data_IF_654867986885
#
_entry.id   IF_654867986885
#
_cell.length_a   1.000
_cell.length_b   1.000
_cell.length_c   1.000
_cell.angle_alpha   90.00
_cell.angle_beta   90.00
_cell.angle_gamma   90.00
#
_symmetry.space_group_name_H-M   'P 1'
#
loop_
_entity.id
_entity.type
_entity.pdbx_description
1 polymer ?
#
# COMPACT_ATOMS: atom_id res chain seq x y z
N UNK A 1 10.83 -32.60 -35.63
CA UNK A 1 12.14 -31.77 -35.84
C UNK A 1 12.14 -30.52 -34.73
N UNK A 2 12.73 -30.71 -34.15
CA UNK A 2 13.88 -30.21 -33.05
C UNK A 2 13.72 -31.02 -31.58
N UNK A 3 15.01 -31.59 -31.43
CA UNK A 3 15.36 -32.12 -30.04
C UNK A 3 15.92 -30.96 -28.97
N UNK A 4 16.69 -31.45 -27.46
CA UNK A 4 17.63 -30.63 -27.26
C UNK A 4 16.88 -29.81 -26.09
N UNK A 5 17.28 -30.23 -24.95
CA UNK A 5 17.92 -30.46 -23.66
C UNK A 5 17.23 -31.01 -22.64
N UNK A 6 16.84 -32.09 -22.18
CA UNK A 6 16.96 -32.41 -20.76
C UNK A 6 17.83 -32.86 -19.97
N UNK A 7 18.79 -32.03 -18.91
CA UNK A 7 19.83 -32.80 -17.54
C UNK A 7 18.46 -33.14 -17.04
N UNK A 8 19.26 -34.06 -16.40
CA UNK A 8 19.10 -35.35 -14.93
C UNK A 8 19.80 -35.15 -14.30
N UNK A 9 19.56 -34.97 -13.34
CA UNK A 9 20.37 -35.00 -11.53
C UNK A 9 19.62 -34.75 -10.39
N UNK A 10 18.38 -35.74 -10.13
CA UNK A 10 19.58 -36.95 -8.91
C UNK A 10 19.10 -35.81 -7.70
N UNK A 11 17.70 -36.72 -6.73
CA UNK A 11 17.60 -36.51 -5.42
C UNK A 11 19.40 -37.30 -4.80
N UNK A 12 19.55 -37.17 -3.07
CA UNK A 12 19.01 -37.88 -2.07
C UNK A 12 19.05 -36.86 -1.01
N UNK A 13 17.96 -37.32 0.12
CA UNK A 13 18.58 -37.66 1.14
C UNK A 13 18.10 -36.47 2.10
N UNK A 14 17.73 -35.98 3.58
CA UNK A 14 17.32 -35.41 4.41
C UNK A 14 18.44 -35.56 5.49
N UNK A 15 19.03 -34.67 5.90
CA UNK A 15 19.83 -34.49 7.14
C UNK A 15 19.03 -33.35 7.78
N UNK A 16 18.42 -33.29 9.18
CA UNK A 16 18.25 -32.35 10.16
C UNK A 16 19.96 -31.71 10.23
N UNK A 17 20.04 -30.16 10.64
CA UNK A 17 20.65 -29.99 10.68
C UNK A 17 20.63 -29.06 12.57
N UNK A 18 21.01 -30.17 13.46
CA UNK A 18 21.12 -30.33 14.65
C UNK A 18 22.32 -29.05 14.76
N UNK A 19 22.22 -27.96 14.99
CA UNK A 19 23.02 -26.84 15.52
C UNK A 19 22.48 -25.95 16.09
N UNK A 20 21.19 -25.76 16.47
CA UNK A 20 20.73 -24.72 17.14
C UNK A 20 19.90 -25.44 18.47
N UNK A 21 20.31 -26.69 18.67
CA UNK A 21 19.65 -27.62 19.90
C UNK A 21 20.76 -27.55 21.46
N UNK A 22 22.33 -27.24 20.04
CA UNK A 22 23.43 -28.26 21.26
C UNK A 22 23.70 -26.77 22.07
N UNK A 23 23.32 -25.12 21.98
CA UNK A 23 23.86 -24.22 22.87
C UNK A 23 22.65 -24.32 24.10
N UNK A 24 21.73 -24.92 24.27
CA UNK A 24 21.10 -24.81 25.06
C UNK A 24 21.04 -26.28 25.72
N UNK A 25 21.94 -26.91 26.00
CA UNK A 25 22.04 -27.96 26.87
C UNK A 25 23.18 -27.91 27.84
N UNK A 26 24.35 -26.85 27.38
CA UNK A 26 25.35 -26.35 28.01
C UNK A 26 24.97 -25.46 29.46
N UNK A 27 24.05 -24.68 29.41
CA UNK A 27 23.71 -23.73 30.89
C UNK A 27 22.73 -24.42 31.83
N UNK A 28 22.83 -25.78 31.44
CA UNK A 28 21.54 -26.90 32.80
C UNK A 28 22.53 -27.61 33.93
N UNK A 29 23.60 -27.21 34.22
CA UNK A 29 24.48 -28.46 34.38
C UNK A 29 25.46 -27.87 35.59
N UNK A 30 25.38 -27.22 35.82
CA UNK A 30 25.81 -26.27 37.58
C UNK A 30 25.20 -25.63 38.25
N UNK A 31 23.94 -26.21 39.54
CA UNK A 31 24.71 -26.02 40.82
C UNK A 31 23.53 -26.85 41.49
N UNK A 32 24.29 -27.90 41.96
CA UNK A 32 23.51 -28.28 43.34
C UNK A 32 24.61 -28.53 44.42
N UNK A 33 24.06 -27.15 45.52
CA UNK A 33 24.31 -28.14 46.70
C UNK A 33 23.77 -26.56 47.83
N UNK A 34 22.67 -26.50 48.62
CA UNK A 34 22.61 -26.11 49.66
C UNK A 34 21.86 -24.69 50.34
N UNK A 35 21.46 -24.27 51.45
CA UNK A 35 20.45 -24.79 51.99
C UNK A 35 19.24 -24.35 52.60
N UNK A 36 18.43 -25.60 52.57
CA UNK A 36 16.55 -24.91 52.55
C UNK A 36 16.06 -23.53 53.01
N UNK A 37 16.90 -22.93 53.49
CA UNK A 37 15.76 -21.52 54.58
C UNK A 37 15.23 -20.46 53.75
N UNK A 38 16.23 -20.34 53.05
CA UNK A 38 16.11 -18.91 52.15
C UNK A 38 15.07 -18.91 51.24
N UNK A 39 14.22 -19.78 50.31
CA UNK A 39 13.60 -20.04 49.00
C UNK A 39 12.25 -19.43 49.57
N UNK A 40 11.78 -19.82 50.57
CA UNK A 40 10.07 -19.48 51.04
C UNK A 40 10.45 -17.73 51.10
N UNK A 41 10.93 -17.20 51.73
CA UNK A 41 11.13 -15.51 52.02
C UNK A 41 11.42 -14.79 50.76
N UNK A 42 12.50 -15.12 49.91
CA UNK A 42 12.34 -14.84 48.31
C UNK A 42 11.59 -14.92 47.00
N UNK A 43 10.57 -16.00 47.20
CA UNK A 43 9.40 -16.31 46.94
C UNK A 43 8.28 -15.39 47.37
N UNK A 44 8.21 -15.05 48.36
CA UNK A 44 7.62 -13.92 48.97
C UNK A 44 7.72 -12.42 48.61
N UNK A 45 8.71 -11.92 48.49
CA UNK A 45 9.28 -11.26 47.84
C UNK A 45 9.51 -10.94 46.57
N UNK A 46 9.61 -11.94 45.54
CA UNK A 46 9.22 -11.78 44.45
C UNK A 46 7.56 -11.33 43.97
N UNK A 47 6.23 -12.43 44.55
CA UNK A 47 5.04 -12.27 44.42
C UNK A 47 4.70 -10.73 44.80
N UNK A 48 5.24 -9.76 45.36
CA UNK A 48 5.24 -8.43 46.15
C UNK A 48 5.76 -8.03 44.44
N UNK A 49 6.75 -8.05 44.47
CA UNK A 49 7.57 -7.02 43.08
C UNK A 49 6.60 -7.48 42.00
N UNK A 50 5.58 -8.08 41.61
CA UNK A 50 4.66 -8.12 40.55
C UNK A 50 3.87 -7.40 40.72
N UNK A 51 2.80 -7.03 41.95
CA UNK A 51 1.84 -6.47 41.95
C UNK A 51 1.74 -5.28 41.96
N UNK A 52 3.20 -4.33 41.07
CA UNK A 52 3.24 -2.68 40.98
C UNK A 52 3.25 -1.98 39.54
N UNK A 53 3.38 -3.09 38.48
CA UNK A 53 3.61 -2.70 37.45
C UNK A 53 2.24 -2.81 36.60
N UNK A 54 1.38 -1.63 36.14
CA UNK A 54 0.96 -1.34 35.23
C UNK A 54 1.02 -2.06 33.97
N UNK A 55 0.08 -3.32 32.98
CA UNK A 55 1.14 -3.42 31.79
C UNK A 55 0.58 -3.25 31.28
N UNK A 56 0.94 -2.20 30.57
CA UNK A 56 0.91 -1.14 29.53
C UNK A 56 1.57 -0.57 28.85
N UNK A 57 3.19 -0.79 29.37
CA UNK A 57 3.73 0.18 28.99
C UNK A 57 5.44 -0.43 28.02
N UNK A 58 5.20 -1.94 27.70
CA UNK A 58 6.00 -2.73 27.08
C UNK A 58 5.99 -4.05 26.38
N UNK A 59 4.82 -3.67 25.46
CA UNK A 59 4.44 -4.83 24.64
C UNK A 59 5.03 -4.08 23.02
N UNK A 60 6.29 -4.67 23.01
CA UNK A 60 6.57 -4.27 21.43
C UNK A 60 5.29 -4.51 20.41
N UNK A 61 4.87 -4.00 19.69
CA UNK A 61 3.75 -4.27 18.70
C UNK A 61 4.04 -5.51 17.99
N UNK A 62 3.11 -6.43 17.81
CA UNK A 62 3.01 -7.32 17.09
C UNK A 62 3.55 -7.19 16.26
N UNK A 63 4.73 -8.35 15.27
CA UNK A 63 5.23 -8.51 14.03
C UNK A 63 3.96 -9.14 13.06
N UNK A 64 3.14 -8.03 12.49
CA UNK A 64 1.84 -7.67 11.83
C UNK A 64 1.39 -6.40 12.04
N UNK A 65 1.69 -5.38 12.50
CA UNK A 65 1.27 -3.84 12.75
C UNK A 65 1.96 -3.27 11.56
N UNK A 66 3.25 -3.47 10.81
CA UNK A 66 3.36 -2.65 9.68
C UNK A 66 2.44 -3.00 7.97
N UNK A 67 2.27 -4.25 8.28
CA UNK A 67 1.21 -4.73 7.16
C UNK A 67 -0.21 -3.92 7.08
N UNK A 68 -0.83 -3.41 8.66
CA UNK A 68 -1.98 -3.10 8.87
C UNK A 68 -2.38 -1.58 8.92
N UNK A 69 -0.81 -1.08 9.21
CA UNK A 69 -0.73 0.50 8.34
C UNK A 69 -0.53 0.40 6.93
N UNK A 70 -0.08 -0.07 6.69
CA UNK A 70 0.40 0.24 5.18
C UNK A 70 -1.30 -0.21 4.62
N UNK A 71 -2.02 -1.02 4.86
CA UNK A 71 -3.21 -1.43 4.55
C UNK A 71 -4.40 -0.22 4.37
N UNK A 72 -3.99 0.11 5.87
CA UNK A 72 -4.99 1.64 6.27
C UNK A 72 -4.45 2.37 5.35
N UNK A 73 -3.50 2.85 5.27
CA UNK A 73 -3.15 4.09 3.78
C UNK A 73 -3.14 3.54 2.40
N UNK A 74 -3.50 2.52 2.15
CA UNK A 74 -3.95 2.43 0.75
C UNK A 74 -5.76 1.97 0.77
N UNK A 75 -6.67 1.75 1.97
CA UNK A 75 -7.46 1.06 1.61
C UNK A 75 -9.14 1.84 1.00
N UNK A 76 -8.26 3.31 0.98
CA UNK A 76 -9.83 4.56 0.19
C UNK A 76 -9.28 4.32 -1.02
N UNK A 77 -8.00 4.25 -1.41
CA UNK A 77 -7.35 3.82 -2.75
C UNK A 77 -8.10 2.78 -3.10
N UNK A 78 -8.15 1.97 -2.56
CA UNK A 78 -8.94 0.67 -2.60
C UNK A 78 -10.49 0.80 -3.32
N UNK A 79 -10.84 0.68 -2.11
CA UNK A 79 -12.37 1.47 -2.32
C UNK A 79 -13.04 2.35 -3.41
N UNK A 80 -11.87 3.50 -3.72
CA UNK A 80 -12.42 3.73 -5.04
C UNK A 80 -12.08 3.51 -6.23
N UNK A 81 -11.20 2.30 -6.53
CA UNK A 81 -10.81 1.24 -7.12
C UNK A 81 -11.98 0.01 -7.84
N UNK A 82 -12.16 -0.10 -6.14
CA UNK A 82 -13.71 -1.29 -6.74
C UNK A 82 -14.87 -0.52 -7.05
N UNK A 83 -15.22 0.98 -6.62
CA UNK A 83 -16.41 1.55 -7.00
C UNK A 83 -15.71 2.04 -8.48
N UNK A 84 -14.82 2.49 -9.15
CA UNK A 84 -14.55 2.40 -10.10
C UNK A 84 -14.56 1.38 -11.24
N UNK A 85 -14.23 0.41 -10.95
CA UNK A 85 -14.83 -0.89 -11.43
C UNK A 85 -15.92 -1.59 -11.61
N UNK A 86 -16.63 -1.07 -10.44
CA UNK A 86 -18.52 -1.55 -10.53
C UNK A 86 -19.06 -0.69 -11.61
N UNK A 87 -18.50 0.93 -11.84
CA UNK A 87 -19.21 1.61 -12.34
C UNK A 87 -18.62 1.18 -14.04
N UNK A 88 -17.59 0.83 -14.27
CA UNK A 88 -17.13 0.21 -15.53
C UNK A 88 -18.05 -1.03 -15.89
N UNK A 89 -17.97 -1.98 -15.12
CA UNK A 89 -19.35 -3.12 -15.07
C UNK A 89 -20.83 -2.53 -15.90
N UNK A 90 -21.41 -1.83 -14.86
CA UNK A 90 -22.25 -0.91 -15.07
C UNK A 90 -22.81 -0.44 -16.07
N UNK A 91 -21.67 0.41 -16.75
CA UNK A 91 -21.51 0.55 -18.09
C UNK A 91 -21.90 0.04 -19.46
N UNK A 92 -20.94 -1.32 -19.19
CA UNK A 92 -20.94 -2.21 -20.18
C UNK A 92 -22.33 -2.87 -19.98
N UNK A 93 -22.95 -3.41 -18.90
CA UNK A 93 -24.31 -4.21 -18.64
C UNK A 93 -25.14 -3.56 -19.64
N UNK A 94 -25.01 -1.73 -19.56
CA UNK A 94 -25.86 -0.84 -19.51
C UNK A 94 -26.00 -1.26 -21.37
N UNK A 95 -24.60 -0.85 -21.65
CA UNK A 95 -24.72 -0.59 -23.03
C UNK A 95 -24.88 -2.00 -23.81
N UNK A 96 -24.44 -2.76 -23.09
CA UNK A 96 -25.34 -4.72 -23.44
C UNK A 96 -26.75 -5.08 -24.07
N UNK A 97 -27.57 -4.30 -22.60
CA UNK A 97 -29.15 -4.20 -22.74
C UNK A 97 -29.56 -3.34 -23.95
N UNK A 98 -28.84 -2.06 -24.19
CA UNK A 98 -29.33 -1.12 -24.95
C UNK A 98 -29.19 -2.00 -26.31
N UNK A 99 -28.16 -2.11 -26.74
CA UNK A 99 -27.62 -3.53 -28.19
C UNK A 99 -28.75 -4.31 -28.11
N UNK A 100 -29.18 -5.35 -27.02
CA UNK A 100 -30.26 -6.05 -27.23
C UNK A 100 -31.54 -5.75 -27.39
N UNK A 101 -31.87 -4.33 -26.88
CA UNK A 101 -33.11 -4.10 -27.09
C UNK A 101 -33.67 -3.27 -28.55
N UNK A 102 -32.26 -2.42 -28.88
CA UNK A 102 -32.94 -1.90 -30.29
C UNK A 102 -31.77 -2.51 -31.62
N UNK A 103 -32.39 -3.12 -32.24
CA UNK A 103 -32.08 -2.89 -33.58
C UNK A 103 -30.95 -2.42 -34.46
N UNK A 104 -29.95 -2.72 -33.85
CA UNK A 104 -28.67 -2.27 -34.19
C UNK A 104 -28.36 -1.07 -34.76
N UNK A 105 -29.32 -0.09 -35.26
CA UNK A 105 -29.43 1.65 -35.78
C UNK A 105 -30.18 2.46 -35.09
N UNK A 106 -30.47 2.33 -33.79
CA UNK A 106 -30.67 3.53 -32.76
C UNK A 106 -29.49 4.66 -32.40
N UNK A 107 -30.01 5.59 -32.70
CA UNK A 107 -28.58 6.70 -32.75
C UNK A 107 -28.01 7.51 -30.99
N UNK A 108 -29.13 6.38 -30.51
CA UNK A 108 -29.33 6.63 -29.12
C UNK A 108 -27.93 5.62 -28.58
N UNK A 109 -28.10 4.05 -28.92
CA UNK A 109 -27.47 3.05 -29.10
C UNK A 109 -25.46 3.63 -28.98
N UNK A 110 -25.49 4.36 -30.28
CA UNK A 110 -24.07 4.83 -31.09
C UNK A 110 -23.08 5.92 -29.59
N UNK A 111 -24.25 7.06 -29.30
CA UNK A 111 -24.01 7.57 -28.16
C UNK A 111 -23.41 7.34 -27.37
N UNK A 112 -24.38 6.16 -26.57
CA UNK A 112 -23.99 5.44 -25.49
C UNK A 112 -22.72 4.94 -25.52
N UNK A 113 -22.52 4.18 -26.23
CA UNK A 113 -21.37 3.23 -26.84
C UNK A 113 -19.93 4.33 -27.06
N UNK A 114 -20.11 5.36 -27.76
CA UNK A 114 -19.10 5.97 -28.04
C UNK A 114 -18.96 6.75 -26.17
N UNK A 115 -19.83 7.03 -25.56
CA UNK A 115 -19.80 7.64 -24.16
C UNK A 115 -18.66 6.63 -23.03
N UNK A 116 -19.22 5.30 -23.77
CA UNK A 116 -18.53 4.10 -22.44
C UNK A 116 -16.89 4.15 -23.37
N UNK A 117 -17.22 3.96 -24.48
CA UNK A 117 -15.54 3.98 -24.95
C UNK A 117 -14.59 5.46 -24.55
N UNK A 118 -14.98 6.31 -24.89
CA UNK A 118 -14.08 7.64 -24.21
C UNK A 118 -13.72 7.72 -22.94
N UNK A 119 -14.55 7.03 -21.95
CA UNK A 119 -14.71 6.64 -20.75
C UNK A 119 -13.76 5.87 -20.47
N UNK A 120 -13.54 4.34 -21.26
CA UNK A 120 -12.86 3.34 -21.22
C UNK A 120 -11.33 3.67 -21.36
N UNK A 121 -11.11 4.93 -22.43
CA UNK A 121 -9.81 5.36 -22.83
C UNK A 121 -9.39 6.27 -22.02
N UNK A 122 -10.32 6.81 -21.32
CA UNK A 122 -9.13 7.46 -20.17
C UNK A 122 -9.15 7.31 -18.84
N UNK A 123 -9.74 5.76 -18.79
CA UNK A 123 -9.99 4.73 -17.35
C UNK A 123 -8.46 4.69 -17.24
N UNK A 124 -7.56 4.23 -18.01
CA UNK A 124 -6.12 3.67 -16.98
C UNK A 124 -5.30 5.01 -16.84
N UNK A 125 -5.55 5.99 -17.60
CA UNK A 125 -4.65 7.02 -16.82
C UNK A 125 -5.24 7.95 -15.53
N UNK A 126 -6.64 8.00 -15.22
CA UNK A 126 -7.13 8.15 -13.77
C UNK A 126 -6.50 7.23 -13.22
N UNK A 127 -6.33 5.53 -13.38
CA UNK A 127 -6.37 4.54 -12.71
C UNK A 127 -4.79 5.04 -11.84
N UNK A 128 -3.71 5.62 -12.94
CA UNK A 128 -2.36 6.02 -12.66
C UNK A 128 -2.42 6.94 -11.74
N UNK A 129 -2.83 8.17 -12.40
CA UNK A 129 -2.83 9.72 -11.40
C UNK A 129 -3.17 9.24 -9.97
N UNK A 130 -4.42 8.67 -9.69
CA UNK A 130 -4.85 8.44 -8.85
C UNK A 130 -4.48 7.79 -7.78
N UNK A 131 -3.61 6.91 -8.28
CA UNK A 131 -2.52 5.80 -7.41
C UNK A 131 -1.25 6.54 -7.19
N UNK A 132 -0.77 7.12 -8.08
CA UNK A 132 0.41 8.02 -7.69
C UNK A 132 0.52 9.38 -6.89
N UNK A 133 -0.83 9.97 -7.05
CA UNK A 133 -1.26 10.72 -6.18
C UNK A 133 -1.63 10.27 -4.94
N UNK A 134 -2.06 9.19 -4.71
CA UNK A 134 -2.29 8.98 -3.16
C UNK A 134 -1.24 8.10 -2.73
N UNK A 135 -0.52 7.26 -3.22
CA UNK A 135 0.83 6.76 -2.92
C UNK A 135 2.07 8.62 -2.49
N UNK A 136 2.47 9.25 -3.31
CA UNK A 136 3.26 10.23 -3.35
C UNK A 136 3.29 11.01 -2.42
N UNK A 137 1.76 11.53 -2.41
CA UNK A 137 1.44 13.05 -1.37
C UNK A 137 0.65 12.62 -0.17
N UNK A 138 -1.04 12.19 -0.53
CA UNK A 138 -1.99 11.82 0.47
C UNK A 138 -3.36 10.88 0.29
N UNK A 139 -3.37 9.78 1.08
CA UNK A 139 -4.72 9.38 0.58
C UNK A 139 -5.67 9.83 0.52
N UNK A 140 -6.38 10.81 1.33
CA UNK A 140 -7.34 11.16 1.51
C UNK A 140 -7.90 11.73 0.68
N UNK A 141 -7.27 13.02 -0.01
CA UNK A 141 -7.47 14.31 -1.23
C UNK A 141 -7.13 13.78 -2.23
N UNK A 142 -6.42 12.40 -2.58
CA UNK A 142 -6.83 11.77 -3.62
C UNK A 142 -7.62 11.20 -3.83
N UNK A 143 -8.17 10.24 -2.53
CA UNK A 143 -9.65 9.33 -2.39
C UNK A 143 -10.58 10.24 -2.78
N UNK A 144 -11.07 11.11 -2.34
CA UNK A 144 -11.76 12.25 -2.28
C UNK A 144 -11.62 12.85 -3.97
N UNK A 145 -10.79 13.52 -4.45
CA UNK A 145 -11.04 13.68 -5.74
C UNK A 145 -11.20 12.06 -6.84
N UNK A 146 -10.97 11.14 -6.72
CA UNK A 146 -10.88 10.25 -7.38
C UNK A 146 -12.60 9.64 -7.09
N UNK A 147 -13.12 9.77 -6.20
CA UNK A 147 -15.20 9.61 -5.72
C UNK A 147 -15.26 11.34 -6.37
N UNK A 148 -15.13 12.01 -6.60
CA UNK A 148 -15.26 13.13 -7.51
C UNK A 148 -15.24 12.62 -8.55
N UNK A 149 -14.13 11.92 -9.57
CA UNK A 149 -14.10 12.13 -10.66
C UNK A 149 -15.07 10.80 -11.30
N UNK A 150 -15.51 9.44 -10.42
CA UNK A 150 -16.46 8.56 -10.34
C UNK A 150 -18.13 9.05 -10.94
N UNK A 151 -18.25 10.09 -9.61
CA UNK A 151 -19.54 10.85 -9.61
C UNK A 151 -20.21 11.42 -10.94
N UNK A 152 -18.72 12.42 -11.10
CA UNK A 152 -18.97 13.17 -12.65
C UNK A 152 -18.94 12.50 -14.00
N UNK A 153 -18.26 11.06 -13.55
CA UNK A 153 -18.60 10.45 -14.74
C UNK A 153 -19.76 9.94 -14.94
N UNK A 154 -20.45 9.33 -13.81
CA UNK A 154 -21.81 8.79 -13.65
C UNK A 154 -22.97 10.13 -14.09
N UNK A 155 -23.31 10.80 -13.85
CA UNK A 155 -23.77 12.41 -14.48
C UNK A 155 -23.29 12.40 -16.12
N UNK A 156 -22.11 12.04 -16.44
CA UNK A 156 -21.96 12.75 -17.45
C UNK A 156 -22.15 11.28 -18.62
N UNK A 157 -22.20 10.01 -18.14
CA UNK A 157 -22.60 9.12 -19.04
C UNK A 157 -24.54 8.96 -18.81
N UNK A 158 -25.11 9.38 -17.58
CA UNK A 158 -26.86 9.25 -18.24
C UNK A 158 -26.99 10.83 -18.48
N UNK A 159 -26.00 11.70 -18.20
CA UNK A 159 -26.36 13.02 -19.27
C UNK A 159 -26.71 12.82 -20.51
N UNK A 160 -25.67 12.10 -21.10
CA UNK A 160 -25.26 11.34 -22.30
C UNK A 160 -26.71 10.27 -23.08
N UNK A 161 -27.41 10.20 -21.88
CA UNK A 161 -28.95 8.91 -22.09
C UNK A 161 -30.06 9.67 -22.36
N UNK A 162 -29.90 10.84 -21.94
CA UNK A 162 -31.14 12.13 -21.78
C UNK A 162 -31.22 12.83 -22.89
N UNK A 163 -30.17 13.85 -22.97
CA UNK A 163 -30.08 14.56 -24.16
C UNK A 163 -28.45 15.38 -24.46
N UNK A 164 -28.31 15.48 -25.29
CA UNK A 164 -26.48 16.01 -25.78
C UNK A 164 -26.23 17.06 -25.17
N UNK A 165 -26.91 17.96 -24.54
CA UNK A 165 -27.16 19.63 -24.66
C UNK A 165 -26.22 19.39 -22.82
N UNK A 166 -26.76 18.75 -21.96
CA UNK A 166 -26.38 18.16 -20.28
C UNK A 166 -25.20 17.30 -20.37
N UNK A 167 -24.46 16.89 -21.52
CA UNK A 167 -23.11 16.70 -21.20
C UNK A 167 -21.58 17.42 -21.32
N UNK A 168 -22.37 18.13 -21.56
CA UNK A 168 -20.81 19.28 -21.82
C UNK A 168 -20.70 19.68 -20.60
N UNK A 169 -20.96 19.90 -19.06
CA UNK A 169 -20.35 20.39 -17.96
C UNK A 169 -19.87 19.27 -17.23
N UNK A 170 -20.39 17.93 -17.49
CA UNK A 170 -20.18 17.10 -16.95
C UNK A 170 -18.54 16.83 -17.17
N UNK A 171 -18.11 16.89 -18.67
CA UNK A 171 -17.16 16.74 -19.37
C UNK A 171 -16.30 17.59 -19.28
N UNK A 172 -15.90 19.38 -18.63
CA UNK A 172 -15.38 20.30 -18.78
C UNK A 172 -14.58 19.75 -17.00
N UNK A 173 -15.78 19.22 -16.60
CA UNK A 173 -15.55 18.88 -14.58
C UNK A 173 -14.37 18.17 -14.50
N UNK A 174 -14.78 17.07 -14.96
CA UNK A 174 -14.34 15.61 -15.34
C UNK A 174 -12.28 16.33 -15.49
N UNK A 175 -12.14 17.06 -16.42
CA UNK A 175 -10.99 17.30 -16.75
C UNK A 175 -10.38 18.15 -15.56
N UNK A 176 -11.02 18.90 -15.07
CA UNK A 176 -10.17 19.80 -14.16
C UNK A 176 -10.30 18.49 -12.66
N UNK A 177 -11.13 18.28 -12.49
CA UNK A 177 -10.43 16.83 -11.80
C UNK A 177 -8.98 15.95 -11.82
N UNK A 178 -8.86 15.45 -13.31
CA UNK A 178 -7.70 14.48 -13.40
C UNK A 178 -6.43 15.55 -13.04
N UNK A 179 -6.82 17.48 -14.00
CA UNK A 179 -5.82 18.09 -13.90
C UNK A 179 -5.14 17.98 -12.42
N UNK A 180 -6.22 18.28 -11.33
CA UNK A 180 -5.56 18.15 -10.34
C UNK A 180 -5.32 16.99 -9.89
N UNK A 181 -5.97 16.11 -9.74
CA UNK A 181 -4.78 14.96 -9.56
C UNK A 181 -3.66 14.78 -10.24
N UNK A 182 -3.45 14.95 -11.23
CA UNK A 182 -2.39 14.85 -11.71
C UNK A 182 -1.67 15.99 -11.17
N UNK A 183 -1.34 17.44 -10.72
CA UNK A 183 -0.84 18.33 -9.93
C UNK A 183 -0.44 17.93 -8.59
N UNK A 184 -1.11 17.24 -8.30
CA UNK A 184 -0.86 16.56 -6.66
C UNK A 184 0.40 15.50 -6.66
N UNK A 185 0.10 14.55 -8.21
CA UNK A 185 0.83 13.59 -8.36
C UNK A 185 2.61 14.20 -8.29
N UNK A 186 2.12 15.06 -9.37
CA UNK A 186 3.58 15.98 -9.79
C UNK A 186 4.05 16.18 -8.40
N UNK A 187 3.40 17.04 -7.65
CA UNK A 187 4.06 17.82 -6.47
C UNK A 187 4.78 16.80 -5.28
N UNK A 188 4.00 15.33 -5.41
CA UNK A 188 4.05 13.83 -4.51
C UNK A 188 5.55 13.79 -4.84
N UNK A 189 5.63 13.56 -6.16
CA UNK A 189 7.21 13.26 -6.75
C UNK A 189 8.02 14.10 -6.57
N UNK A 190 7.68 15.66 -6.77
CA UNK A 190 9.27 16.21 -6.38
C UNK A 190 9.65 16.19 -5.09
N UNK A 191 8.45 16.52 -4.02
CA UNK A 191 8.82 16.07 -2.71
C UNK A 191 9.52 14.79 -2.68
N UNK A 192 9.07 13.85 -2.86
CA UNK A 192 10.03 12.62 -2.64
C UNK A 192 11.11 12.44 -2.83
N UNK A 193 11.50 13.05 -4.35
CA UNK A 193 12.88 13.49 -4.79
C UNK A 193 13.64 14.47 -4.02
N UNK A 194 13.32 15.25 -3.55
CA UNK A 194 13.72 16.44 -2.85
C UNK A 194 14.17 15.61 -1.32
N UNK A 195 13.20 15.16 -1.10
CA UNK A 195 13.51 14.65 0.11
C UNK A 195 14.82 13.38 -0.19
N UNK A 196 14.70 12.75 -0.81
CA UNK A 196 15.86 11.52 -1.09
C UNK A 196 17.30 12.35 -1.62
N UNK A 197 16.96 13.29 -1.91
CA UNK A 197 18.41 14.30 -2.26
C UNK A 197 19.24 15.14 -0.72
N UNK A 198 18.01 15.22 -0.19
CA UNK A 198 18.44 16.19 0.89
C UNK A 198 19.23 15.08 1.69
N UNK A 199 18.46 13.74 2.23
CA UNK A 199 18.91 13.27 3.06
C UNK A 199 20.41 12.29 3.02
N UNK A 200 20.52 12.09 0.98
CA UNK A 200 21.68 12.05 0.84
C UNK A 200 23.28 12.88 1.14
N UNK A 201 22.48 14.43 0.96
CA UNK A 201 23.22 15.37 1.64
C UNK A 201 24.19 15.04 3.03
N UNK A 202 22.52 15.37 3.36
CA UNK A 202 22.56 15.11 4.91
C UNK A 202 23.72 14.03 5.57
N UNK A 203 23.42 13.18 5.14
CA UNK A 203 23.97 11.39 5.52
C UNK A 203 25.59 11.68 5.00
N UNK A 204 26.17 12.25 4.14
CA UNK A 204 27.34 12.59 3.47
C UNK A 204 28.17 13.78 4.87
N UNK A 205 27.48 14.50 4.81
CA UNK A 205 27.65 15.42 5.88
C UNK A 205 27.76 15.26 7.37
N UNK A 206 26.94 13.87 7.87
CA UNK A 206 27.12 13.88 9.46
C UNK A 206 28.09 12.70 9.00
N UNK A 207 28.28 11.57 8.20
CA UNK A 207 29.12 11.00 8.35
C UNK A 207 31.17 11.63 8.14
N UNK A 208 30.81 12.42 7.47
CA UNK A 208 32.24 13.64 7.63
C UNK A 208 32.74 14.25 8.37
N UNK A 209 31.40 14.74 9.38
CA UNK A 209 31.70 15.33 10.81
C UNK A 209 31.83 14.28 11.96
N UNK A 210 31.52 13.36 11.82
CA UNK A 210 31.72 12.00 12.58
C UNK A 210 33.04 11.54 12.60
N UNK A 211 33.30 11.37 10.89
CA UNK A 211 34.81 11.10 10.59
C UNK A 211 36.15 11.77 11.74
N UNK A 212 35.63 13.35 11.29
CA UNK A 212 36.82 14.02 11.64
C UNK A 212 36.51 14.17 13.40
N UNK A 213 35.39 14.30 13.85
CA UNK A 213 35.41 13.74 15.54
C UNK A 213 35.88 12.93 16.08
N UNK A 214 35.98 12.02 15.32
CA UNK A 214 36.42 10.61 15.97
C UNK A 214 38.18 10.72 15.60
N UNK A 215 37.86 11.52 14.96
CA UNK A 215 40.18 11.60 14.42
C UNK A 215 40.84 12.41 15.59
N UNK A 216 40.00 13.73 15.94
CA UNK A 216 39.93 14.31 16.89
C UNK A 216 40.01 14.04 18.50
N UNK A 217 39.20 12.89 18.54
CA UNK A 217 39.36 12.95 19.60
C UNK A 217 40.41 11.39 20.51
N UNK A 218 41.19 10.96 19.00
CA UNK A 218 42.22 10.16 19.14
C UNK A 218 43.27 10.76 19.43
N UNK A 219 43.53 11.86 19.53
CA UNK A 219 44.58 13.21 19.69
C UNK A 219 44.63 12.93 21.21
N UNK A 220 46.11 12.57 21.65
CA UNK A 220 45.68 12.23 23.28
C UNK A 220 46.57 13.76 24.40
#
# INVERSE_FOLDING_TARGET
MYRVSRRKQEAPGGVASDTQRAVFCSLHARHVHGPQRTQASLRALADRADRGIPANCSRPPPPGTMEGSVMENIFLLVLVTLLSALQNAFFAHKVEKECKTSNVKSSSFERVYCANRNCMDTYPTFMAIMWCAGICLSQAPAAFAGLMYLLVRQKYFVGYMGQVSQSTPGYLFGKRVIAFLFLMSVVGVINFLLAEYLAIDYKEYIQTITKAASALLLIP
#
